data_IF_140003851959
#
_entry.id   IF_140003851959
#
_cell.length_a   1.000
_cell.length_b   1.000
_cell.length_c   1.000
_cell.angle_alpha   90.00
_cell.angle_beta   90.00
_cell.angle_gamma   90.00
#
_symmetry.space_group_name_H-M   'P 1'
#
loop_
_entity.id
_entity.type
_entity.pdbx_description
1 polymer ?
#
# COMPACT_ATOMS: atom_id res chain seq x y z
N UNK A 1 9.03 6.39 2.93
CA UNK A 1 9.05 4.86 2.97
C UNK A 1 9.73 4.52 1.23
N UNK A 2 10.70 3.83 1.12
CA UNK A 2 11.66 3.43 0.69
C UNK A 2 10.83 1.91 0.20
N UNK A 3 11.38 1.02 -1.62
CA UNK A 3 11.07 -0.22 -1.63
C UNK A 3 11.05 -0.98 -0.62
N UNK A 4 12.27 -1.08 0.69
CA UNK A 4 12.45 -2.52 1.43
C UNK A 4 11.35 -2.15 2.62
N UNK A 5 10.93 -1.37 3.05
CA UNK A 5 10.27 -0.47 3.91
C UNK A 5 8.87 -1.30 3.38
N UNK A 6 8.37 -0.57 2.09
CA UNK A 6 7.08 -1.14 1.63
C UNK A 6 6.93 -2.54 1.91
N UNK A 7 8.21 -3.22 1.18
CA UNK A 7 7.71 -4.84 1.53
C UNK A 7 7.79 -5.31 2.38
N UNK A 8 7.86 -4.62 3.63
CA UNK A 8 7.56 -5.13 5.08
C UNK A 8 6.30 -5.05 5.71
N UNK A 9 6.17 -3.40 5.09
CA UNK A 9 4.70 -2.89 5.59
C UNK A 9 3.40 -3.00 4.73
N UNK A 10 3.58 -3.95 4.42
CA UNK A 10 2.58 -4.42 2.74
C UNK A 10 1.93 -5.13 3.09
N UNK A 11 0.67 -5.22 3.19
CA UNK A 11 -0.67 -6.41 3.55
C UNK A 11 -1.48 -6.60 2.21
N UNK A 12 -1.98 -7.88 1.96
CA UNK A 12 -3.18 -8.54 0.83
C UNK A 12 -4.31 -7.37 0.70
N UNK A 13 -4.91 -6.19 1.76
CA UNK A 13 -5.78 -5.48 1.73
C UNK A 13 -5.30 -4.17 0.56
N UNK A 14 -4.17 -3.87 0.50
CA UNK A 14 -3.58 -2.66 -0.24
C UNK A 14 -3.03 -3.19 -1.85
N UNK A 15 -2.81 -4.41 -1.75
CA UNK A 15 -2.64 -5.00 -2.82
C UNK A 15 -4.10 -4.56 -3.82
N UNK A 16 -5.48 -5.23 -2.65
CA UNK A 16 -6.57 -4.80 -3.73
C UNK A 16 -6.94 -3.05 -3.34
N UNK A 17 -6.67 -3.00 -2.17
CA UNK A 17 -7.24 -1.12 -2.82
C UNK A 17 -6.63 -0.57 -4.09
N UNK A 18 -4.97 -0.84 -4.09
CA UNK A 18 -3.85 -0.34 -5.14
C UNK A 18 -4.98 -0.30 -6.55
N UNK A 19 -5.26 -2.28 -6.95
CA UNK A 19 -6.14 -1.86 -7.75
C UNK A 19 -6.89 -1.26 -8.22
N UNK A 20 -8.34 -1.30 -7.52
CA UNK A 20 -9.26 -0.06 -7.52
C UNK A 20 -8.85 1.18 -8.04
N UNK A 21 -7.64 2.07 -7.28
CA UNK A 21 -7.71 3.10 -7.21
C UNK A 21 -6.28 3.25 -8.90
N UNK A 22 -5.72 2.26 -9.33
CA UNK A 22 -5.13 2.13 -10.71
C UNK A 22 -6.26 1.55 -11.65
N UNK A 23 -7.19 1.42 -11.55
CA UNK A 23 -8.28 0.49 -12.34
C UNK A 23 -7.62 -0.74 -13.32
N UNK A 24 -6.83 -1.66 -12.10
CA UNK A 24 -6.39 -2.90 -12.88
C UNK A 24 -6.61 -3.97 -11.76
N UNK A 25 -6.10 -5.07 -12.41
CA UNK A 25 -6.29 -6.28 -11.13
C UNK A 25 -5.43 -6.35 -9.99
N UNK A 26 -5.53 -6.84 -8.72
CA UNK A 26 -4.71 -6.91 -8.20
C UNK A 26 -3.51 -8.12 -8.55
N UNK A 27 -3.51 -8.52 -9.24
CA UNK A 27 -2.43 -9.69 -10.00
C UNK A 27 -1.56 -8.62 -10.61
N UNK A 28 -2.45 -7.53 -11.31
CA UNK A 28 -1.47 -6.68 -12.20
C UNK A 28 -0.97 -6.15 -10.88
N UNK A 29 -1.19 -5.51 -10.25
CA UNK A 29 -0.66 -4.59 -8.70
C UNK A 29 0.71 -5.41 -8.59
N UNK A 30 0.62 -6.79 -8.48
CA UNK A 30 1.73 -7.48 -7.79
C UNK A 30 2.86 -7.35 -8.92
N UNK A 31 2.60 -7.89 -10.20
CA UNK A 31 3.39 -7.94 -11.32
C UNK A 31 4.25 -6.33 -11.61
N UNK A 32 3.51 -5.41 -11.47
CA UNK A 32 4.26 -4.26 -11.39
C UNK A 32 4.98 -3.80 -10.28
N UNK A 33 4.25 -4.20 -9.15
CA UNK A 33 5.38 -3.85 -8.06
C UNK A 33 6.37 -4.31 -7.82
N UNK A 34 6.49 -5.76 -8.27
CA UNK A 34 7.85 -6.33 -8.65
C UNK A 34 8.87 -6.05 -10.02
N UNK A 35 8.37 -5.39 -10.56
CA UNK A 35 8.23 -4.81 -12.02
C UNK A 35 9.10 -3.25 -11.05
N UNK A 36 8.95 -2.98 -9.86
CA UNK A 36 9.16 -1.93 -9.24
C UNK A 36 8.66 -0.41 -10.28
N UNK A 37 7.32 -0.65 -10.67
CA UNK A 37 6.39 0.27 -11.84
C UNK A 37 6.44 1.64 -10.66
N UNK A 38 6.63 2.90 -10.84
CA UNK A 38 6.51 3.93 -9.90
C UNK A 38 4.81 4.37 -9.72
N UNK A 39 3.85 3.96 -10.69
CA UNK A 39 3.18 4.24 -10.33
C UNK A 39 2.54 3.17 -9.36
N UNK A 40 2.67 1.80 -9.15
CA UNK A 40 2.23 1.11 -8.23
C UNK A 40 3.12 1.35 -6.96
N UNK A 41 4.46 2.08 -6.90
CA UNK A 41 5.26 2.47 -6.03
C UNK A 41 4.24 3.47 -5.09
N UNK A 42 3.98 4.47 -6.29
CA UNK A 42 3.31 5.50 -5.73
C UNK A 42 1.95 5.58 -5.22
N UNK A 43 0.85 4.28 -5.19
CA UNK A 43 -0.03 3.99 -5.12
C UNK A 43 0.14 3.77 -4.01
N UNK A 44 0.85 2.25 -3.82
CA UNK A 44 1.33 1.53 -2.37
C UNK A 44 1.69 2.56 -1.10
N UNK A 45 2.46 3.29 -1.51
CA UNK A 45 3.25 3.98 -0.70
C UNK A 45 2.19 4.77 0.18
N UNK A 46 1.44 5.72 -0.86
CA UNK A 46 0.28 6.77 -0.15
C UNK A 46 -0.28 5.89 0.46
N UNK A 47 -1.04 4.54 0.12
CA UNK A 47 -2.19 3.68 1.12
C UNK A 47 -1.54 3.07 2.36
N UNK A 48 0.04 2.92 2.17
CA UNK A 48 0.94 2.12 3.46
C UNK A 48 0.73 3.53 4.68
N UNK A 49 0.92 4.42 4.36
CA UNK A 49 0.98 6.09 4.84
C UNK A 49 0.10 5.89 5.62
N UNK A 50 -1.33 5.93 4.91
CA UNK A 50 -2.23 6.40 5.44
C UNK A 50 -3.29 5.78 6.48
N UNK A 51 -3.10 4.03 6.10
CA UNK A 51 -3.43 2.78 7.04
C UNK A 51 -2.28 3.16 7.89
N UNK A 52 -1.31 3.36 8.63
CA UNK A 52 -0.69 3.03 9.43
C UNK A 52 -1.11 4.76 10.26
N UNK A 53 -1.38 6.24 9.48
CA UNK A 53 -1.52 6.98 10.50
C UNK A 53 -2.82 6.53 11.02
N UNK A 54 -3.95 5.79 10.09
CA UNK A 54 -5.75 5.48 10.57
C UNK A 54 -4.89 4.80 12.01
N UNK A 55 -4.08 3.52 11.94
CA UNK A 55 -4.09 2.82 12.96
C UNK A 55 -3.66 3.28 13.62
N UNK A 56 -2.62 4.43 14.16
CA UNK A 56 -2.52 4.76 15.05
C UNK A 56 -3.27 5.86 15.74
N UNK A 57 -4.02 6.57 15.11
CA UNK A 57 -5.13 7.44 15.71
C UNK A 57 -5.84 6.57 15.98
N UNK A 58 -6.89 5.33 15.83
CA UNK A 58 -7.62 4.90 16.26
C UNK A 58 -7.24 4.29 17.52
N UNK A 59 -5.82 3.51 18.02
CA UNK A 59 -4.93 3.04 18.94
C UNK A 59 -4.46 4.40 20.05
N UNK A 60 -4.86 5.46 19.75
CA UNK A 60 -3.95 6.61 20.81
C UNK A 60 -5.29 6.75 21.17
N UNK A 61 -6.66 7.08 20.57
CA UNK A 61 -7.82 7.17 20.89
C UNK A 61 -8.41 6.19 22.16
N UNK A 62 -7.87 5.01 22.10
CA UNK A 62 -8.02 4.04 23.36
C UNK A 62 -7.27 3.91 24.69
N UNK A 63 -6.91 5.01 24.72
CA UNK A 63 -6.15 5.18 26.22
C UNK A 63 -6.62 6.46 26.68
#
# INVERSE_FOLDING_TARGET
MNLKELKQKMEIGDYILASKMLKITPENVRIRFSREKKDVLEVLKLIIDNREKLIKKFQENEN
#
